data_IF_947200786364
#
_entry.id   IF_947200786364
#
_cell.length_a   1.000
_cell.length_b   1.000
_cell.length_c   1.000
_cell.angle_alpha   90.00
_cell.angle_beta   90.00
_cell.angle_gamma   90.00
#
_symmetry.space_group_name_H-M   'P 1'
#
loop_
_entity.id
_entity.type
_entity.pdbx_description
1 polymer ?
#
# COMPACT_ATOMS: atom_id res chain seq x y z
N UNK A 1 -2.61 -10.57 14.40
CA UNK A 1 -3.81 -9.30 14.13
C UNK A 1 -4.18 -9.53 12.55
N UNK A 2 -4.80 -8.73 12.33
CA UNK A 2 -5.32 -8.73 10.93
C UNK A 2 -5.64 -7.21 10.62
N UNK A 3 -5.03 -6.52 10.05
CA UNK A 3 -4.29 -5.39 9.21
C UNK A 3 -5.24 -5.23 7.92
N UNK A 4 -5.96 -3.81 7.64
CA UNK A 4 -6.33 -3.71 6.09
C UNK A 4 -5.28 -2.30 5.55
N UNK A 5 -4.75 -2.18 4.28
CA UNK A 5 -4.75 -1.00 3.90
C UNK A 5 -6.01 -0.38 2.58
N UNK A 6 -6.58 0.45 2.92
CA UNK A 6 -7.97 0.66 2.22
C UNK A 6 -7.54 1.97 1.15
N UNK A 7 -7.65 1.85 -0.04
CA UNK A 7 -7.85 3.10 -0.66
C UNK A 7 -8.67 3.08 -1.31
N UNK A 8 -9.20 4.53 -1.36
CA UNK A 8 -10.56 5.33 -1.31
C UNK A 8 -10.14 6.48 -2.69
N UNK A 9 -11.58 6.93 -3.07
CA UNK A 9 -11.36 7.92 -4.29
C UNK A 9 -11.40 6.92 -5.44
N UNK A 10 -11.43 8.33 -6.58
CA UNK A 10 -11.12 7.82 -7.93
C UNK A 10 -11.56 8.90 -8.78
N UNK A 11 -10.67 8.60 -10.10
CA UNK A 11 -10.79 9.70 -11.35
C UNK A 11 -10.84 8.50 -12.32
N UNK A 12 -11.87 8.72 -13.38
CA UNK A 12 -11.84 8.24 -14.70
C UNK A 12 -10.59 8.26 -15.17
N UNK A 13 -9.95 7.10 -16.09
CA UNK A 13 -8.68 7.52 -16.24
C UNK A 13 -7.46 7.72 -15.94
N UNK A 14 -7.49 7.84 -14.26
CA UNK A 14 -6.39 7.77 -12.94
C UNK A 14 -5.88 6.27 -12.79
N UNK A 15 -5.25 5.61 -13.00
CA UNK A 15 -4.84 4.24 -12.48
C UNK A 15 -4.12 4.27 -11.23
N UNK A 16 -4.55 4.46 -9.60
CA UNK A 16 -4.56 4.57 -8.20
C UNK A 16 -4.12 3.45 -7.90
N UNK A 17 -3.06 2.74 -7.40
CA UNK A 17 -2.45 1.58 -7.15
C UNK A 17 -2.42 1.52 -5.76
N UNK A 18 -2.54 0.61 -4.59
CA UNK A 18 -1.76 0.46 -3.68
C UNK A 18 -0.95 -1.28 -3.75
N UNK A 19 -0.37 -1.06 -2.77
CA UNK A 19 0.88 -2.53 -2.70
C UNK A 19 1.28 -2.50 -1.85
N UNK A 20 1.92 -3.62 -1.52
CA UNK A 20 2.44 -3.97 -0.21
C UNK A 20 3.67 -4.12 -0.60
N UNK A 21 4.99 -4.44 -0.11
CA UNK A 21 6.56 -4.77 -0.33
C UNK A 21 6.94 -5.57 1.24
N UNK A 22 7.41 -6.99 0.88
CA UNK A 22 7.49 -7.37 2.09
C UNK A 22 9.27 -7.91 2.07
N UNK A 23 10.12 -7.24 2.96
CA UNK A 23 11.49 -6.93 3.09
C UNK A 23 11.83 -8.04 4.26
N UNK A 24 13.08 -8.22 4.00
CA UNK A 24 13.80 -9.07 4.93
C UNK A 24 14.91 -8.20 6.00
N UNK A 25 15.21 -8.57 6.97
CA UNK A 25 16.07 -8.24 7.95
C UNK A 25 17.01 -7.41 7.69
N UNK A 26 17.53 -7.03 6.52
CA UNK A 26 18.01 -5.89 5.55
C UNK A 26 17.31 -5.03 4.89
N UNK A 27 16.04 -4.91 5.18
CA UNK A 27 15.61 -4.02 4.58
C UNK A 27 15.06 -4.23 2.99
N UNK A 28 15.64 -5.53 2.68
CA UNK A 28 15.79 -5.83 0.48
C UNK A 28 14.59 -6.41 0.55
N UNK A 29 14.29 -6.80 -1.05
CA UNK A 29 13.18 -7.40 -1.64
C UNK A 29 13.67 -8.69 -1.57
N UNK A 30 13.97 -9.77 -1.18
CA UNK A 30 14.56 -10.98 -1.72
C UNK A 30 13.60 -11.11 -2.97
N UNK A 31 12.74 -11.47 -3.14
CA UNK A 31 12.13 -12.28 -4.43
C UNK A 31 11.03 -11.08 -5.36
N UNK A 32 10.41 -11.45 -6.03
CA UNK A 32 9.65 -10.76 -7.05
C UNK A 32 8.52 -11.12 -6.12
N UNK A 33 7.91 -12.75 -5.70
CA UNK A 33 7.37 -13.14 -5.13
C UNK A 33 6.73 -12.37 -3.89
N UNK A 34 7.53 -11.50 -3.19
CA UNK A 34 7.01 -10.82 -1.90
C UNK A 34 7.11 -9.45 -2.46
N UNK A 35 6.74 -8.65 -3.44
CA UNK A 35 6.06 -7.46 -4.21
C UNK A 35 4.33 -7.73 -4.26
N UNK A 36 3.54 -7.63 -3.53
CA UNK A 36 1.97 -7.42 -3.84
C UNK A 36 1.49 -6.19 -4.30
N UNK A 37 0.63 -6.46 -5.56
CA UNK A 37 0.54 -5.33 -5.73
C UNK A 37 -0.81 -5.96 -6.95
N UNK A 38 -1.66 -5.45 -8.15
CA UNK A 38 -2.59 -6.20 -8.97
C UNK A 38 -2.28 -7.05 -9.87
N UNK A 39 -0.64 -7.61 -10.42
CA UNK A 39 0.11 -7.78 -10.77
C UNK A 39 0.14 -9.73 -10.04
N UNK A 40 0.88 -9.32 -9.14
CA UNK A 40 0.83 -10.23 -7.97
C UNK A 40 -0.51 -10.07 -6.48
N UNK A 41 -1.48 -10.67 -6.58
CA UNK A 41 -2.43 -10.42 -5.50
C UNK A 41 -2.37 -10.97 -4.32
N UNK A 42 -1.83 -12.36 -4.43
CA UNK A 42 -1.88 -13.04 -3.26
C UNK A 42 -0.48 -13.73 -3.04
N UNK A 43 0.35 -13.18 -1.69
CA UNK A 43 1.43 -14.05 -1.28
C UNK A 43 1.54 -15.67 -0.72
N UNK A 44 2.46 -16.25 -1.42
CA UNK A 44 2.30 -17.51 -1.07
C UNK A 44 1.96 -17.85 0.18
N UNK A 45 2.44 -17.49 1.49
CA UNK A 45 2.42 -17.65 2.90
C UNK A 45 0.27 -17.50 3.23
N UNK A 46 0.07 -17.03 2.43
CA UNK A 46 -1.36 -16.53 2.47
C UNK A 46 -1.58 -15.28 3.99
N UNK A 47 -0.37 -14.98 4.27
CA UNK A 47 -0.15 -13.51 5.26
C UNK A 47 -0.86 -12.12 4.41
N UNK A 48 -0.73 -12.12 2.97
CA UNK A 48 -0.99 -10.72 2.46
C UNK A 48 -1.85 -11.35 1.01
N UNK A 49 -2.66 -10.40 0.99
CA UNK A 49 -4.01 -10.66 0.15
C UNK A 49 -4.11 -9.34 -0.53
N UNK A 50 -4.61 -9.21 -1.74
CA UNK A 50 -4.69 -7.86 -2.44
C UNK A 50 -5.81 -8.37 -3.03
N UNK A 51 -6.99 -7.60 -2.53
CA UNK A 51 -8.58 -7.64 -2.64
C UNK A 51 -8.95 -7.12 -4.44
N UNK A 52 -8.46 -6.58 -4.95
CA UNK A 52 -8.61 -5.48 -5.94
C UNK A 52 -9.56 -4.82 -5.62
N UNK A 53 -10.20 -4.33 -6.48
CA UNK A 53 -11.46 -3.60 -6.56
C UNK A 53 -12.64 -3.91 -5.72
N UNK A 54 -13.19 -2.68 -5.02
CA UNK A 54 -14.68 -3.41 -4.58
C UNK A 54 -16.00 -3.31 -5.49
N UNK A 55 -16.41 -4.46 -6.24
CA UNK A 55 -16.58 -4.24 -7.73
C UNK A 55 -18.24 -4.29 -6.69
N UNK A 56 -18.48 -4.03 -5.63
CA UNK A 56 -20.08 -3.28 -5.49
C UNK A 56 -20.51 -2.08 -5.13
N UNK A 57 -19.31 -1.38 -5.16
CA UNK A 57 -19.53 -0.04 -5.07
C UNK A 57 -20.22 0.45 -3.63
N UNK A 58 -20.79 -0.40 -2.68
CA UNK A 58 -21.41 0.12 -1.73
C UNK A 58 -20.66 0.05 -0.56
N UNK A 59 -19.27 0.58 -0.63
CA UNK A 59 -18.23 1.16 0.37
C UNK A 59 -18.50 2.56 0.26
N UNK A 60 -18.29 2.62 1.64
CA UNK A 60 -17.86 4.72 2.11
C UNK A 60 -16.61 5.06 1.44
N UNK A 61 -15.98 4.94 -0.04
CA UNK A 61 -15.13 4.80 -0.60
C UNK A 61 -13.87 4.34 -0.67
N UNK A 62 -14.05 3.23 -0.28
CA UNK A 62 -13.07 1.98 -0.24
C UNK A 62 -13.06 1.23 -1.48
N UNK A 63 -12.31 1.94 -2.45
CA UNK A 63 -12.65 0.79 -4.13
C UNK A 63 -11.20 -0.18 -3.78
N UNK A 64 -10.35 0.10 -3.39
CA UNK A 64 -9.37 -1.19 -3.40
C UNK A 64 -8.89 -1.37 -1.77
N UNK A 65 -8.60 -2.12 -1.33
CA UNK A 65 -8.32 -3.46 -0.08
C UNK A 65 -7.40 -4.48 -0.31
N UNK A 66 -6.06 -3.88 0.64
CA UNK A 66 -5.06 -5.28 0.83
C UNK A 66 -5.27 -5.68 2.19
N UNK A 67 -5.70 -7.06 2.75
CA UNK A 67 -5.63 -7.51 4.18
C UNK A 67 -4.43 -8.53 3.91
N UNK A 68 -4.04 -7.92 5.66
CA UNK A 68 -2.70 -8.96 5.85
C UNK A 68 -3.28 -9.24 7.14
N UNK A 69 -2.53 -10.88 7.80
CA UNK A 69 -2.99 -11.56 8.73
C UNK A 69 -1.13 -11.65 9.09
N UNK A 70 -0.83 -11.04 10.19
CA UNK A 70 0.46 -10.95 10.42
C UNK A 70 0.68 -11.96 10.96
N UNK A 71 -0.20 -13.29 11.65
CA UNK A 71 0.12 -14.64 11.91
C UNK A 71 0.84 -15.47 11.18
N UNK A 72 0.75 -14.89 9.70
CA UNK A 72 0.79 -16.13 8.58
C UNK A 72 2.65 -15.32 7.64
N UNK A 73 3.03 -14.60 8.67
CA UNK A 73 3.70 -13.95 8.00
C UNK A 73 5.53 -14.27 8.16
N UNK A 74 5.80 -15.10 6.80
CA UNK A 74 6.82 -15.55 6.94
C UNK A 74 8.12 -15.25 8.51
N UNK A 75 8.98 -15.92 8.82
CA UNK A 75 9.97 -16.03 9.87
C UNK A 75 10.96 -14.49 9.27
N UNK A 76 11.40 -15.05 7.84
CA UNK A 76 12.66 -14.67 7.09
C UNK A 76 11.92 -12.83 6.81
N UNK A 77 10.63 -12.68 6.65
CA UNK A 77 9.99 -11.24 6.19
C UNK A 77 10.69 -10.56 7.93
N UNK A 78 11.00 -9.71 7.99
CA UNK A 78 10.97 -8.54 9.11
C UNK A 78 10.09 -7.29 8.75
N UNK A 79 9.96 -7.10 7.61
CA UNK A 79 9.14 -5.73 7.74
C UNK A 79 8.22 -5.53 6.51
N UNK A 80 6.93 -5.13 6.32
CA UNK A 80 6.04 -4.69 5.50
C UNK A 80 6.01 -3.62 5.02
N UNK A 81 5.88 -3.06 3.72
CA UNK A 81 5.77 -1.31 3.67
C UNK A 81 5.01 -1.32 2.71
N UNK A 82 3.82 0.13 3.04
CA UNK A 82 2.86 -0.22 2.40
C UNK A 82 3.17 1.25 1.06
N UNK A 83 2.81 0.99 0.40
CA UNK A 83 2.97 2.42 -1.23
C UNK A 83 1.27 2.46 -1.52
N UNK A 84 1.85 3.60 -2.16
CA UNK A 84 0.68 4.12 -3.09
C UNK A 84 1.06 4.61 -4.63
N UNK A 85 0.89 4.44 -5.79
CA UNK A 85 1.35 5.07 -7.15
C UNK A 85 0.12 5.32 -8.03
N UNK A 86 0.38 5.99 -8.77
CA UNK A 86 0.01 6.02 -10.17
C UNK A 86 0.52 5.35 -10.94
N UNK A 87 -0.54 4.09 -11.73
CA UNK A 87 0.53 3.79 -12.73
C UNK A 87 0.45 5.02 -14.01
N UNK A 88 1.43 4.83 -14.71
CA UNK A 88 1.87 5.14 -16.16
C UNK A 88 1.53 6.99 -16.19
N UNK A 89 1.85 7.38 -14.82
CA UNK A 89 1.73 8.86 -14.29
C UNK A 89 2.62 10.00 -15.22
N UNK A 90 3.82 9.38 -15.24
CA UNK A 90 4.70 10.53 -16.78
C UNK A 90 3.83 10.53 -17.97
N UNK A 91 3.63 9.26 -18.83
CA UNK A 91 3.44 9.66 -19.87
C UNK A 91 1.62 10.26 -19.78
N UNK A 92 1.17 9.76 -19.39
CA UNK A 92 -0.40 10.59 -18.73
C UNK A 92 -0.39 11.87 -18.26
N UNK A 93 0.72 12.27 -17.86
CA UNK A 93 0.92 13.55 -16.73
C UNK A 93 -0.09 13.72 -15.61
N UNK A 94 0.38 12.83 -14.99
CA UNK A 94 -0.85 12.37 -14.09
C UNK A 94 -0.23 12.49 -12.89
N UNK A 95 -0.79 12.99 -11.56
CA UNK A 95 -0.43 13.06 -9.92
C UNK A 95 -1.89 12.78 -9.40
N UNK A 96 -1.26 12.73 -7.62
CA UNK A 96 -2.61 12.80 -6.80
C UNK A 96 -3.40 14.17 -6.81
N UNK A 97 -3.18 15.28 -7.21
CA UNK A 97 -4.07 16.09 -7.44
C UNK A 97 -5.61 16.27 -7.96
N UNK A 98 -4.83 15.51 -9.41
CA UNK A 98 -5.86 15.32 -10.12
C UNK A 98 -7.12 14.37 -10.17
N UNK A 99 -6.44 13.48 -8.87
CA UNK A 99 -7.73 12.15 -8.91
C UNK A 99 -8.81 12.86 -7.53
N UNK A 100 -10.32 12.67 -7.69
CA UNK A 100 -10.79 13.62 -6.51
C UNK A 100 -11.08 12.44 -5.48
N UNK A 101 -11.27 13.20 -3.92
CA UNK A 101 -11.47 12.63 -3.16
C UNK A 101 -10.49 11.75 -2.99
N UNK A 102 -8.95 11.08 -3.41
CA UNK A 102 -8.28 10.07 -2.83
C UNK A 102 -7.54 10.40 -1.55
N UNK A 103 -7.75 8.77 -1.10
CA UNK A 103 -7.00 8.50 0.24
C UNK A 103 -6.72 7.45 0.50
N UNK A 104 -5.87 7.04 1.39
CA UNK A 104 -5.39 5.69 1.89
C UNK A 104 -5.41 5.74 3.08
N UNK A 105 -5.62 4.63 4.11
CA UNK A 105 -5.78 4.41 5.66
C UNK A 105 -5.38 3.14 5.66
N UNK A 106 -4.49 3.01 7.07
CA UNK A 106 -4.45 1.85 7.28
C UNK A 106 -5.49 1.58 8.88
N UNK A 107 -6.01 -0.05 8.73
CA UNK A 107 -7.09 -0.21 9.83
C UNK A 107 -6.80 -1.47 10.77
N UNK A 108 -6.72 -1.48 12.11
CA UNK A 108 -7.00 -3.10 12.72
C UNK A 108 -8.00 -3.53 12.47
N UNK A 109 -8.49 -4.37 11.65
CA UNK A 109 -9.49 -4.68 11.53
C UNK A 109 -9.96 -6.09 12.61
N UNK A 110 -9.26 -6.13 13.64
CA UNK A 110 -10.34 -6.48 14.36
C UNK A 110 -10.21 -5.58 15.53
N UNK A 111 -10.35 -4.74 15.35
CA UNK A 111 -11.67 -3.54 16.35
C UNK A 111 -12.01 -2.40 15.84
N UNK A 112 -11.70 -2.36 14.28
CA UNK A 112 -12.11 -1.22 12.96
C UNK A 112 -11.11 0.24 13.69
N UNK A 113 -10.01 -0.04 14.33
CA UNK A 113 -9.45 1.26 14.79
C UNK A 113 -8.46 1.69 13.14
N UNK A 114 -9.14 2.98 13.26
CA UNK A 114 -8.01 3.42 11.96
C UNK A 114 -6.78 3.91 12.76
N UNK A 115 -5.56 3.28 12.08
CA UNK A 115 -4.20 3.62 12.60
C UNK A 115 -3.62 4.82 11.65
N UNK A 116 -4.07 5.46 10.87
CA UNK A 116 -3.44 6.52 9.92
C UNK A 116 -4.28 6.36 8.68
N UNK A 117 -4.60 7.80 8.17
CA UNK A 117 -4.87 8.40 6.80
C UNK A 117 -4.55 9.18 6.36
N UNK A 118 -4.06 9.05 4.83
CA UNK A 118 -3.47 10.24 4.35
C UNK A 118 -4.58 10.80 3.27
N UNK A 119 -5.00 11.96 2.98
CA UNK A 119 -5.76 12.37 2.01
C UNK A 119 -4.51 12.64 0.52
N UNK A 120 -4.78 11.79 -0.13
CA UNK A 120 -3.80 12.05 -1.11
C UNK A 120 -3.77 12.78 -2.20
N UNK A 121 -5.55 13.68 -2.25
CA UNK A 121 -5.87 14.38 -2.75
C UNK A 121 -5.06 16.06 -2.69
N UNK A 122 -5.20 16.26 -1.44
CA UNK A 122 -4.89 17.70 -0.71
C UNK A 122 -3.82 17.81 -0.35
N UNK A 123 -3.04 16.80 0.45
CA UNK A 123 -1.78 16.71 0.75
C UNK A 123 -0.81 16.41 0.11
N UNK A 124 -0.91 15.93 -1.38
CA UNK A 124 0.56 15.09 -1.76
C UNK A 124 0.04 15.45 -3.23
N UNK A 125 -0.86 16.30 -3.62
CA UNK A 125 -1.54 17.28 -4.69
C UNK A 125 -0.21 17.18 -5.85
N UNK A 126 0.91 17.19 -6.07
CA UNK A 126 2.06 17.27 -6.61
C UNK A 126 2.79 15.75 -6.67
N UNK A 127 2.42 15.02 -6.25
CA UNK A 127 3.66 13.71 -5.59
C UNK A 127 2.48 12.70 -6.94
N UNK A 128 3.26 11.66 -6.98
CA UNK A 128 2.69 10.74 -7.85
C UNK A 128 2.85 8.87 -7.11
N UNK A 129 3.47 9.14 -6.03
CA UNK A 129 4.17 7.96 -5.09
C UNK A 129 3.52 8.50 -3.96
N UNK A 130 3.57 7.51 -3.15
CA UNK A 130 3.26 7.56 -1.14
C UNK A 130 3.95 6.28 -0.40
N UNK A 131 4.75 6.50 0.14
CA UNK A 131 5.25 5.39 1.17
C UNK A 131 4.11 5.80 2.35
N UNK A 132 3.50 5.15 2.63
CA UNK A 132 2.19 5.61 3.67
C UNK A 132 2.52 5.39 5.02
N UNK A 133 3.66 3.96 5.57
CA UNK A 133 4.03 3.30 5.89
C UNK A 133 4.33 2.14 6.49
N UNK A 134 5.03 1.65 7.69
CA UNK A 134 5.52 0.25 7.58
C UNK A 134 5.09 -0.28 9.27
N UNK A 135 5.22 -1.88 8.82
CA UNK A 135 4.86 -2.79 10.21
C UNK A 135 6.15 -3.80 10.15
N UNK A 136 6.20 -3.59 11.42
CA UNK A 136 8.13 -4.28 11.46
C UNK A 136 7.85 -4.95 12.66
N UNK A 137 8.84 -6.23 12.67
CA UNK A 137 9.40 -7.18 13.72
C UNK A 137 10.22 -5.88 14.91
N UNK A 138 10.02 -5.88 15.85
CA UNK A 138 10.68 -5.47 17.04
C UNK A 138 10.26 -6.40 18.44
N UNK A 139 11.14 -6.97 19.26
CA UNK A 139 11.11 -7.93 20.80
C UNK A 139 9.52 -8.51 20.57
N UNK A 140 9.85 -9.85 19.35
CA UNK A 140 8.94 -10.56 18.93
C UNK A 140 7.67 -9.99 18.83
N UNK A 141 7.44 -8.86 18.58
CA UNK A 141 6.13 -8.21 18.41
C UNK A 141 5.99 -7.34 17.02
N UNK A 142 5.14 -7.24 16.32
CA UNK A 142 4.68 -6.37 15.12
C UNK A 142 4.28 -4.73 15.92
N UNK A 143 4.85 -3.72 14.77
CA UNK A 143 4.57 -2.71 15.23
C UNK A 143 4.45 -1.74 14.26
N UNK A 144 3.85 -0.63 14.50
CA UNK A 144 3.58 0.16 13.09
C UNK A 144 4.04 1.78 13.30
N UNK A 145 4.63 2.35 12.08
CA UNK A 145 4.94 3.35 12.12
C UNK A 145 4.24 3.73 10.52
N UNK A 146 3.92 5.41 10.85
CA UNK A 146 3.43 6.12 10.33
C UNK A 146 4.75 6.29 8.83
N UNK A 147 4.89 6.86 7.88
CA UNK A 147 5.78 7.53 6.89
C UNK A 147 5.83 8.71 6.71
N UNK A 148 4.70 8.94 5.66
CA UNK A 148 4.19 9.84 4.61
C UNK A 148 4.65 10.41 4.02
N UNK A 149 5.73 9.69 3.16
CA UNK A 149 6.31 9.87 2.63
C UNK A 149 6.01 10.30 1.22
N UNK A 150 5.48 11.41 0.38
CA UNK A 150 5.85 11.36 -1.07
C UNK A 150 6.68 11.64 -1.64
N UNK A 151 6.76 11.10 -2.98
CA UNK A 151 7.19 11.78 -4.25
C UNK A 151 6.85 11.65 -5.54
N UNK A 152 8.00 11.74 -6.25
CA UNK A 152 7.47 12.07 -7.75
C UNK A 152 7.97 10.59 -8.68
N UNK A 153 8.44 9.48 -8.17
CA UNK A 153 8.41 8.06 -8.89
C UNK A 153 8.03 8.05 -9.99
N UNK A 154 8.32 7.29 -11.00
CA UNK A 154 7.04 7.32 -12.26
C UNK A 154 6.45 5.78 -12.29
N UNK A 155 7.12 4.86 -11.22
CA UNK A 155 5.95 3.76 -11.11
C UNK A 155 6.93 3.18 -10.23
N UNK A 156 5.65 1.79 -10.11
CA UNK A 156 6.10 0.80 -9.16
C UNK A 156 7.46 0.13 -9.16
N UNK A 157 8.29 -0.13 -10.26
CA UNK A 157 9.87 -0.70 -10.07
C UNK A 157 10.47 0.39 -9.54
N UNK A 158 10.66 1.44 -9.58
CA UNK A 158 11.76 2.77 -9.29
C UNK A 158 11.45 2.47 -7.47
N UNK A 159 10.19 2.43 -7.25
CA UNK A 159 9.89 2.48 -5.96
C UNK A 159 10.48 1.30 -5.35
N UNK A 160 10.00 -0.08 -5.86
CA UNK A 160 10.44 -1.44 -5.38
C UNK A 160 11.96 -1.48 -5.67
N UNK A 161 13.22 -0.72 -6.64
CA UNK A 161 14.57 -0.42 -6.95
C UNK A 161 15.07 -0.11 -5.30
N UNK A 162 14.24 0.94 -4.88
CA UNK A 162 14.71 1.40 -3.73
C UNK A 162 15.17 0.30 -1.90
N UNK A 163 14.30 -1.14 -2.53
CA UNK A 163 14.79 -1.90 -1.59
C UNK A 163 15.49 -3.58 -2.07
N UNK A 164 15.87 -2.98 -3.45
CA UNK A 164 16.54 -4.13 -3.98
C UNK A 164 18.65 -3.98 -3.32
#
# INVERSE_FOLDING_TARGET
GLLGALFGGGTPNIDCDASVFMLDANNKIKSKDDIIYFGNRYHKSGSVQHMGDNLTGDGDGDDEQIIIELSKVPQDISKLIFVVNIYDCVKRKQHFGMIKNAFIRIVNLANNQEMVKFNLTEDYSNKTALYVGEIYRHNGEWKFAATGEGDTSPGLGEMVNKFR
#
